data_IF_403215964415
#
_entry.id   IF_403215964415
#
_cell.length_a   1.000
_cell.length_b   1.000
_cell.length_c   1.000
_cell.angle_alpha   90.00
_cell.angle_beta   90.00
_cell.angle_gamma   90.00
#
_symmetry.space_group_name_H-M   'P 1'
#
loop_
_entity.id
_entity.type
_entity.pdbx_description
1 polymer ?
#
# COMPACT_ATOMS: atom_id res chain seq x y z
N UNK A 1 -27.49 2.04 46.27
CA UNK A 1 -27.35 2.98 46.01
C UNK A 1 -26.05 3.24 45.13
N UNK A 2 -26.28 3.27 43.46
CA UNK A 2 -25.16 3.60 43.29
C UNK A 2 -24.77 4.70 42.99
N UNK A 3 -23.46 5.13 43.71
CA UNK A 3 -22.73 5.95 43.38
C UNK A 3 -21.98 5.80 42.32
N UNK A 4 -22.19 6.90 41.66
CA UNK A 4 -21.87 7.51 40.23
C UNK A 4 -20.42 7.64 40.72
N UNK A 5 -19.35 7.20 39.84
CA UNK A 5 -18.05 7.89 40.21
C UNK A 5 -17.85 9.18 39.85
N UNK A 6 -17.39 10.06 41.08
CA UNK A 6 -17.40 11.54 40.44
C UNK A 6 -16.01 11.46 39.72
N UNK A 7 -15.54 11.56 38.61
CA UNK A 7 -14.86 12.09 37.52
C UNK A 7 -13.90 13.15 37.77
N UNK A 8 -12.47 13.54 37.80
CA UNK A 8 -11.96 14.94 37.82
C UNK A 8 -11.61 14.98 36.67
N UNK A 9 -11.53 16.62 36.36
CA UNK A 9 -11.10 16.96 34.35
C UNK A 9 -9.57 16.41 34.18
N UNK A 10 -9.65 15.75 33.14
CA UNK A 10 -8.45 15.04 32.19
C UNK A 10 -8.47 14.05 32.87
N UNK A 11 -9.04 13.11 34.10
CA UNK A 11 -8.47 12.27 34.75
C UNK A 11 -8.67 10.83 33.59
N UNK A 12 -10.03 10.44 33.26
CA UNK A 12 -10.35 9.84 32.50
C UNK A 12 -10.96 9.97 30.79
N UNK A 13 -10.80 8.92 30.05
CA UNK A 13 -11.74 9.36 29.01
C UNK A 13 -11.95 7.17 28.25
N UNK A 14 -13.19 7.28 27.53
CA UNK A 14 -13.75 6.50 27.48
C UNK A 14 -13.91 6.17 26.05
N UNK A 15 -13.33 4.89 25.63
CA UNK A 15 -13.25 4.40 24.37
C UNK A 15 -14.13 3.15 23.96
N UNK A 16 -14.69 2.86 23.12
CA UNK A 16 -15.82 1.71 22.45
C UNK A 16 -15.25 1.71 20.80
N UNK A 17 -15.70 0.42 20.53
CA UNK A 17 -16.13 0.45 19.24
C UNK A 17 -17.59 0.03 18.80
N UNK A 18 -18.46 0.73 18.24
CA UNK A 18 -19.63 0.19 17.44
C UNK A 18 -19.67 -0.47 16.44
N UNK A 19 -20.65 -1.66 16.00
CA UNK A 19 -20.75 -1.84 14.51
C UNK A 19 -22.20 -1.31 14.33
N UNK A 20 -22.11 -0.79 12.73
CA UNK A 20 -23.40 -0.45 12.12
C UNK A 20 -23.28 -0.89 10.66
N UNK A 21 -24.45 -1.35 10.71
CA UNK A 21 -24.85 -2.42 9.27
C UNK A 21 -25.67 -1.25 8.34
N UNK A 22 -24.86 -1.15 7.45
CA UNK A 22 -25.53 -0.28 6.02
C UNK A 22 -26.22 -0.75 5.08
N UNK A 23 -26.54 -0.42 3.63
CA UNK A 23 -27.08 -0.96 2.70
C UNK A 23 -25.87 -1.32 1.67
N UNK A 24 -25.05 -0.36 1.64
CA UNK A 24 -23.61 -0.61 1.36
C UNK A 24 -22.46 -1.83 1.59
N UNK A 25 -22.97 -2.06 3.24
CA UNK A 25 -21.78 -2.83 4.02
C UNK A 25 -21.71 -2.14 5.49
N UNK A 26 -21.16 -3.26 6.02
CA UNK A 26 -20.76 -3.09 7.61
C UNK A 26 -19.46 -2.31 7.77
N UNK A 27 -19.60 -1.34 8.89
CA UNK A 27 -18.46 -0.31 9.54
C UNK A 27 -18.48 -0.28 10.97
N UNK A 28 -17.59 0.21 11.31
CA UNK A 28 -17.25 -0.31 12.53
C UNK A 28 -16.62 1.36 13.37
N UNK A 29 -17.46 1.98 14.23
CA UNK A 29 -17.09 3.57 14.74
C UNK A 29 -16.60 3.59 16.01
N UNK A 30 -15.21 3.78 16.11
CA UNK A 30 -14.49 4.40 16.70
C UNK A 30 -15.28 5.22 17.70
N UNK A 31 -15.17 5.11 19.16
CA UNK A 31 -16.59 6.34 20.16
C UNK A 31 -14.98 6.91 21.24
N UNK A 32 -15.21 8.11 21.07
CA UNK A 32 -13.64 8.29 22.66
C UNK A 32 -14.88 9.59 23.00
N UNK A 33 -15.06 9.52 24.07
CA UNK A 33 -15.24 10.69 25.09
C UNK A 33 -14.96 10.72 26.05
N UNK A 34 -14.23 12.12 26.38
CA UNK A 34 -14.00 12.87 27.94
C UNK A 34 -14.96 12.62 28.98
N UNK A 35 -14.31 12.20 29.98
CA UNK A 35 -15.44 11.46 31.04
C UNK A 35 -15.95 12.69 31.86
N UNK A 36 -15.12 13.84 32.29
CA UNK A 36 -15.59 14.80 32.59
C UNK A 36 -16.29 15.83 32.05
N UNK A 37 -15.63 16.44 31.18
CA UNK A 37 -16.02 17.49 29.95
C UNK A 37 -17.45 16.76 28.89
N UNK A 38 -17.58 15.24 29.09
CA UNK A 38 -18.29 14.80 27.87
C UNK A 38 -17.84 15.22 26.63
N UNK A 39 -16.80 15.43 25.97
CA UNK A 39 -16.62 16.14 24.52
C UNK A 39 -15.82 14.62 23.77
N UNK A 40 -17.38 14.14 22.65
CA UNK A 40 -17.41 13.67 21.86
C UNK A 40 -16.77 13.53 20.61
N UNK A 41 -15.69 12.37 20.27
CA UNK A 41 -14.99 12.38 18.96
C UNK A 41 -15.29 10.65 18.34
N UNK A 42 -16.04 10.88 17.09
CA UNK A 42 -16.53 9.33 16.67
C UNK A 42 -15.77 9.33 15.29
N UNK A 43 -15.48 8.76 15.17
CA UNK A 43 -15.01 8.14 13.25
C UNK A 43 -15.19 6.49 13.12
N UNK A 44 -16.02 6.19 11.36
CA UNK A 44 -16.30 5.15 11.03
C UNK A 44 -14.93 4.59 10.46
N UNK A 45 -14.39 3.27 10.30
CA UNK A 45 -13.88 2.62 9.93
C UNK A 45 -14.27 1.35 8.82
N UNK A 46 -13.41 0.95 7.67
CA UNK A 46 -14.14 -0.42 7.60
C UNK A 46 -14.24 -1.34 8.03
N UNK A 47 -12.88 -1.70 8.68
CA UNK A 47 -12.50 -2.44 9.87
C UNK A 47 -12.64 -2.02 11.19
N UNK A 48 -12.54 -3.15 11.86
CA UNK A 48 -11.89 -2.94 13.48
C UNK A 48 -10.70 -3.63 13.72
N UNK A 49 -9.51 -3.34 13.09
CA UNK A 49 -8.04 -3.51 13.11
C UNK A 49 -7.33 -2.63 13.91
N UNK A 50 -6.18 -3.01 14.59
CA UNK A 50 -5.06 -2.42 15.23
C UNK A 50 -4.94 -0.63 14.71
N UNK A 51 -4.14 -0.67 13.70
CA UNK A 51 -4.15 0.17 12.69
C UNK A 51 -5.26 1.37 12.36
N UNK A 52 -6.25 1.01 12.42
CA UNK A 52 -7.77 2.44 12.82
C UNK A 52 -8.04 2.26 14.29
N UNK A 53 -7.69 1.43 15.23
CA UNK A 53 -8.08 1.41 16.10
C UNK A 53 -7.26 2.52 17.00
N UNK A 54 -5.52 2.67 16.13
CA UNK A 54 -4.46 3.59 16.47
C UNK A 54 -4.70 5.14 15.60
N UNK A 55 -5.46 4.94 14.54
CA UNK A 55 -5.66 6.44 13.78
C UNK A 55 -7.17 6.98 14.60
N UNK A 56 -8.20 6.44 15.51
CA UNK A 56 -9.44 6.53 16.00
C UNK A 56 -8.71 7.44 16.95
N UNK A 57 -7.61 6.79 17.75
CA UNK A 57 -7.24 7.41 18.75
C UNK A 57 -6.43 9.20 18.39
N UNK A 58 -5.77 9.13 17.31
CA UNK A 58 -4.98 10.19 17.01
C UNK A 58 -5.70 11.29 16.27
N UNK A 59 -7.02 11.21 15.82
CA UNK A 59 -8.12 12.02 15.42
C UNK A 59 -8.50 12.41 17.15
N UNK A 60 -8.90 11.58 17.71
CA UNK A 60 -9.40 12.41 18.82
C UNK A 60 -8.42 13.23 19.96
N UNK A 61 -7.22 13.01 19.57
CA UNK A 61 -6.13 13.67 20.47
C UNK A 61 -6.16 14.75 20.00
N UNK A 62 -5.93 15.19 18.70
CA UNK A 62 -6.16 16.27 17.49
C UNK A 62 -7.27 17.28 17.97
N UNK A 63 -8.30 16.70 17.69
CA UNK A 63 -9.69 17.49 18.11
C UNK A 63 -9.75 18.01 19.67
N UNK A 64 -9.71 16.63 20.70
CA UNK A 64 -9.33 17.31 22.30
C UNK A 64 -8.08 18.03 22.10
N UNK A 65 -7.10 18.43 21.25
CA UNK A 65 -5.83 19.27 21.29
C UNK A 65 -5.33 18.77 22.22
N UNK A 66 -5.41 17.33 23.06
CA UNK A 66 -4.21 16.69 23.64
C UNK A 66 -4.98 15.25 24.70
N UNK A 67 -4.48 14.47 25.25
CA UNK A 67 -4.70 13.54 25.66
C UNK A 67 -4.77 13.65 27.35
N UNK A 68 -5.82 12.53 27.66
CA UNK A 68 -6.45 12.38 28.98
C UNK A 68 -5.53 11.60 29.89
N UNK A 69 -5.91 11.30 31.26
CA UNK A 69 -4.73 11.06 32.21
C UNK A 69 -4.16 9.49 31.89
N UNK A 70 -6.04 8.96 31.63
CA UNK A 70 -6.05 7.36 31.56
C UNK A 70 -7.36 7.46 30.71
N UNK A 71 -6.94 5.77 29.89
CA UNK A 71 -8.29 5.71 28.83
C UNK A 71 -8.65 4.11 29.41
N UNK A 72 -10.01 4.13 29.25
CA UNK A 72 -10.25 3.06 29.64
C UNK A 72 -11.03 2.23 28.75
N UNK A 73 -10.73 1.16 28.77
CA UNK A 73 -11.29 0.26 27.63
C UNK A 73 -11.86 -1.05 27.97
N UNK A 74 -13.05 -1.41 26.75
CA UNK A 74 -13.23 -2.87 27.06
C UNK A 74 -12.44 -3.70 26.68
N UNK A 75 -12.46 -4.99 26.95
CA UNK A 75 -12.01 -6.10 26.28
C UNK A 75 -11.22 -6.08 25.15
N UNK A 76 -11.09 -5.07 24.41
CA UNK A 76 -10.30 -5.22 22.78
C UNK A 76 -9.41 -6.13 22.71
N UNK A 77 -9.51 -6.83 21.86
CA UNK A 77 -8.39 -7.49 21.83
C UNK A 77 -6.72 -7.00 20.96
N UNK A 78 -7.26 -5.51 20.56
CA UNK A 78 -5.94 -4.19 20.47
C UNK A 78 -5.73 -3.95 21.72
N UNK A 79 -5.92 -4.19 22.63
CA UNK A 79 -5.58 -3.92 24.17
C UNK A 79 -5.26 -5.12 24.90
N UNK A 80 -6.17 -5.89 24.77
CA UNK A 80 -5.22 -7.32 25.78
C UNK A 80 -6.09 -8.28 25.15
N UNK A 81 -4.57 -9.05 25.28
CA UNK A 81 -4.10 -10.52 24.67
C UNK A 81 -4.59 -11.60 25.33
N UNK A 82 -4.17 -11.23 26.55
CA UNK A 82 -4.90 -12.61 27.38
C UNK A 82 -5.16 -11.93 28.95
N UNK A 83 -5.85 -12.41 29.83
CA UNK A 83 -6.44 -12.27 31.23
C UNK A 83 -6.13 -13.21 32.19
N UNK A 84 -5.45 -14.18 31.42
CA UNK A 84 -4.93 -15.60 32.64
C UNK A 84 -3.73 -16.29 31.73
N UNK A 85 -3.05 -16.38 32.89
CA UNK A 85 -2.56 -16.38 34.50
C UNK A 85 -2.25 -15.01 34.67
N UNK A 86 -2.21 -14.44 33.64
CA UNK A 86 -1.78 -12.52 34.38
C UNK A 86 -2.31 -11.62 33.06
N UNK A 87 -2.74 -10.42 33.27
CA UNK A 87 -2.89 -9.37 32.15
C UNK A 87 -2.12 -9.12 31.35
N UNK A 88 -1.94 -9.85 30.43
CA UNK A 88 -1.56 -9.39 29.04
C UNK A 88 -2.22 -8.22 27.93
N UNK A 89 -1.25 -7.02 28.08
CA UNK A 89 -1.59 -5.74 26.92
C UNK A 89 -0.76 -6.29 26.17
N UNK A 90 -1.12 -5.67 24.69
CA UNK A 90 -0.54 -5.56 23.09
C UNK A 90 0.74 -4.74 23.42
N UNK A 91 1.77 -5.54 23.27
CA UNK A 91 3.05 -4.55 23.37
C UNK A 91 3.30 -3.20 22.72
N UNK A 92 2.70 -3.15 21.71
CA UNK A 92 2.52 -1.93 20.45
C UNK A 92 1.69 -1.06 20.69
N UNK A 93 0.57 -1.33 21.91
CA UNK A 93 -0.59 -0.67 22.43
C UNK A 93 0.25 0.18 23.44
N UNK A 94 1.17 -0.61 24.73
CA UNK A 94 1.75 0.23 25.56
C UNK A 94 2.80 0.81 25.08
N UNK A 95 3.43 0.68 23.98
CA UNK A 95 4.66 1.45 23.29
C UNK A 95 3.69 2.82 22.67
N UNK A 96 2.44 2.94 22.37
CA UNK A 96 1.77 4.15 22.33
C UNK A 96 1.14 4.59 23.07
N UNK A 97 0.64 4.04 24.30
CA UNK A 97 0.11 4.75 25.34
C UNK A 97 1.30 5.74 26.07
N UNK A 98 2.95 5.06 26.26
CA UNK A 98 3.97 5.41 26.70
C UNK A 98 4.35 6.93 25.79
N UNK A 99 3.91 6.81 24.41
CA UNK A 99 4.26 7.73 23.61
C UNK A 99 3.36 8.68 23.89
N UNK A 100 2.10 8.74 24.13
CA UNK A 100 1.14 10.03 25.01
C UNK A 100 1.43 10.12 26.09
N UNK A 101 1.72 9.45 26.53
CA UNK A 101 1.89 9.29 28.58
C UNK A 101 0.52 9.20 29.06
N UNK A 102 -0.55 8.08 28.59
CA UNK A 102 -2.11 7.95 29.60
C UNK A 102 -1.32 6.53 29.76
N UNK A 103 -2.42 6.11 31.15
CA UNK A 103 -2.51 5.33 31.51
C UNK A 103 -3.43 3.89 30.78
N UNK A 104 -3.31 2.95 30.50
CA UNK A 104 -3.96 1.95 30.33
C UNK A 104 -4.91 1.51 31.30
N UNK A 105 -6.30 1.69 31.22
CA UNK A 105 -7.59 0.87 32.13
C UNK A 105 -8.23 0.11 31.51
N UNK A 106 -7.98 -1.16 31.41
CA UNK A 106 -8.78 -2.31 30.94
C UNK A 106 -10.16 -2.17 31.63
N UNK A 107 -11.40 -2.28 31.40
CA UNK A 107 -12.76 -2.50 32.14
C UNK A 107 -12.83 -3.87 32.90
N UNK A 108 -13.48 -3.69 34.36
CA UNK A 108 -13.29 -5.54 35.05
C UNK A 108 -14.45 -6.21 34.42
N UNK A 109 -14.51 -7.29 34.39
CA UNK A 109 -15.06 -7.94 33.59
C UNK A 109 -16.85 -8.02 34.39
N UNK A 110 -17.98 -7.88 34.25
CA UNK A 110 -18.84 -7.92 34.67
C UNK A 110 -19.24 -6.37 35.46
N UNK A 111 -18.73 -5.69 35.31
CA UNK A 111 -19.10 -4.30 35.89
C UNK A 111 -19.69 -3.42 35.32
N UNK A 112 -20.85 -3.69 34.64
CA UNK A 112 -22.06 -2.51 33.57
C UNK A 112 -21.00 -1.02 33.85
N UNK A 113 -21.73 -0.60 34.96
CA UNK A 113 -21.41 0.63 35.52
C UNK A 113 -20.09 1.47 35.08
N UNK A 114 -19.19 0.72 34.52
CA UNK A 114 -17.75 1.26 34.32
C UNK A 114 -17.85 2.21 33.04
N UNK A 115 -19.27 1.32 32.20
CA UNK A 115 -18.74 2.42 30.64
C UNK A 115 -20.24 2.96 30.29
N UNK A 116 -21.18 3.20 31.12
CA UNK A 116 -22.41 3.75 30.95
C UNK A 116 -22.24 5.34 30.11
N UNK A 117 -21.65 6.02 30.34
CA UNK A 117 -21.19 7.04 29.42
C UNK A 117 -21.32 7.03 27.90
N UNK A 118 -19.81 5.93 27.40
CA UNK A 118 -19.77 5.54 26.00
C UNK A 118 -20.95 4.74 25.50
N UNK A 119 -22.06 4.02 26.23
CA UNK A 119 -22.87 3.47 25.66
C UNK A 119 -24.29 4.17 25.56
N UNK A 120 -24.54 4.79 26.40
CA UNK A 120 -25.15 5.81 26.14
C UNK A 120 -25.11 6.82 24.41
N UNK A 121 -24.14 7.24 24.53
CA UNK A 121 -23.50 7.66 23.24
C UNK A 121 -23.84 6.86 22.17
N UNK A 122 -23.04 5.84 21.87
CA UNK A 122 -23.79 4.74 20.81
C UNK A 122 -25.35 4.68 20.65
N UNK A 123 -25.92 4.56 22.07
CA UNK A 123 -27.17 4.87 21.36
C UNK A 123 -27.69 6.08 20.64
N UNK A 124 -27.31 7.35 21.36
CA UNK A 124 -27.87 7.96 20.50
C UNK A 124 -27.50 8.05 19.29
N UNK A 125 -25.90 7.46 19.13
CA UNK A 125 -25.43 7.86 17.75
C UNK A 125 -26.37 6.98 16.31
N UNK A 126 -26.76 5.66 17.21
CA UNK A 126 -27.99 4.73 16.52
C UNK A 126 -29.07 5.65 16.08
N UNK A 127 -29.44 6.27 17.23
CA UNK A 127 -31.01 6.97 17.22
C UNK A 127 -30.75 7.94 16.26
N UNK A 128 -29.94 9.00 15.89
CA UNK A 128 -28.94 10.25 15.06
C UNK A 128 -29.64 9.32 13.35
N UNK A 129 -28.47 8.14 13.53
CA UNK A 129 -28.44 7.79 12.05
C UNK A 129 -29.77 6.69 11.44
N UNK A 130 -30.75 6.56 12.30
CA UNK A 130 -31.50 5.84 11.74
C UNK A 130 -32.80 5.75 10.75
N UNK A 131 -32.57 7.38 10.41
CA UNK A 131 -33.01 8.04 9.54
C UNK A 131 -32.73 9.13 8.11
N UNK A 132 -31.17 8.45 8.21
CA UNK A 132 -30.00 8.91 7.64
C UNK A 132 -30.17 7.47 6.94
N UNK A 133 -29.45 7.88 5.26
CA UNK A 133 -29.51 6.99 4.42
C UNK A 133 -27.70 7.52 3.67
N UNK A 134 -26.71 7.51 4.42
CA UNK A 134 -25.38 7.93 4.15
C UNK A 134 -24.88 6.87 2.90
N UNK A 135 -24.27 7.82 1.94
CA UNK A 135 -24.31 7.12 0.59
C UNK A 135 -22.84 6.22 0.51
N UNK A 136 -21.71 6.49 1.79
CA UNK A 136 -20.52 5.75 1.71
C UNK A 136 -19.92 6.17 2.98
N UNK A 137 -18.76 5.64 3.15
CA UNK A 137 -17.87 6.25 4.70
C UNK A 137 -17.58 7.57 4.29
N UNK A 138 -17.51 7.90 3.74
CA UNK A 138 -16.96 9.85 3.76
C UNK A 138 -18.22 10.60 4.07
N UNK A 139 -19.20 9.59 3.53
CA UNK A 139 -20.61 10.82 3.80
C UNK A 139 -21.21 10.48 5.15
N UNK A 140 -21.03 9.03 5.32
CA UNK A 140 -21.35 8.87 7.39
C UNK A 140 -20.13 9.75 8.27
N UNK A 141 -18.72 9.48 7.84
CA UNK A 141 -18.06 10.48 8.84
C UNK A 141 -18.39 11.60 8.92
N UNK A 142 -18.75 12.54 7.61
CA UNK A 142 -19.00 13.87 7.64
C UNK A 142 -20.43 13.70 8.51
N UNK A 143 -21.52 13.55 7.89
CA UNK A 143 -22.77 13.27 9.02
C UNK A 143 -22.49 13.27 9.94
N UNK A 144 -21.60 12.08 10.63
CA UNK A 144 -21.68 12.10 12.48
C UNK A 144 -20.44 13.08 13.13
N UNK A 145 -19.69 14.01 12.26
CA UNK A 145 -18.71 14.79 12.52
C UNK A 145 -19.46 15.86 12.72
N UNK A 146 -20.37 16.18 12.04
CA UNK A 146 -21.41 17.24 12.32
C UNK A 146 -22.07 17.07 13.07
N UNK A 147 -22.86 16.04 13.85
CA UNK A 147 -23.37 15.66 14.82
C UNK A 147 -22.96 15.82 15.98
N UNK A 148 -21.53 15.49 16.05
CA UNK A 148 -20.36 15.28 17.28
C UNK A 148 -20.36 17.43 17.55
N UNK A 149 -20.05 17.77 16.63
CA UNK A 149 -19.74 19.16 16.65
C UNK A 149 -21.19 19.96 17.31
N UNK A 150 -22.40 19.45 16.80
CA UNK A 150 -23.40 20.32 17.49
C UNK A 150 -23.61 19.30 18.52
N UNK A 151 -23.39 18.61 18.98
CA UNK A 151 -23.58 18.16 20.38
C UNK A 151 -22.17 18.43 21.29
N UNK A 152 -21.27 18.33 21.17
CA UNK A 152 -20.26 19.53 21.69
C UNK A 152 -20.55 20.67 22.05
N UNK A 153 -21.09 21.18 21.19
CA UNK A 153 -21.34 22.95 21.24
C UNK A 153 -23.02 22.76 21.91
N UNK A 154 -23.58 22.04 21.97
CA UNK A 154 -25.10 22.15 23.09
C UNK A 154 -24.53 21.94 24.51
N UNK A 155 -25.21 22.57 25.40
CA UNK A 155 -25.34 22.74 27.01
C UNK A 155 -25.47 21.27 27.20
N UNK A 156 -25.00 20.50 28.22
CA UNK A 156 -25.27 19.18 28.37
C UNK A 156 -26.20 19.17 29.80
N UNK A 157 -27.67 18.48 29.95
CA UNK A 157 -28.24 18.80 30.88
C UNK A 157 -27.81 18.57 32.13
N UNK A 158 -26.75 17.81 32.37
CA UNK A 158 -26.19 17.65 34.11
C UNK A 158 -25.17 18.85 34.60
N UNK A 159 -24.23 19.50 33.77
CA UNK A 159 -23.62 20.05 33.47
C UNK A 159 -24.14 21.49 33.45
N UNK A 160 -24.73 22.26 32.79
CA UNK A 160 -25.48 23.22 32.40
C UNK A 160 -24.28 23.83 31.16
N UNK A 161 -23.43 23.77 31.09
CA UNK A 161 -22.54 24.02 30.13
C UNK A 161 -21.68 22.80 28.53
N UNK A 162 -21.59 23.52 27.77
CA UNK A 162 -21.26 23.19 26.42
C UNK A 162 -20.04 21.47 26.80
N UNK A 163 -20.00 20.75 26.29
CA UNK A 163 -18.96 19.82 26.34
C UNK A 163 -17.71 20.21 25.51
N UNK A 164 -17.68 21.45 24.66
CA UNK A 164 -16.49 22.19 24.01
C UNK A 164 -16.05 23.42 24.69
N UNK A 165 -17.06 23.81 25.58
CA UNK A 165 -16.28 24.83 26.63
C UNK A 165 -15.83 23.96 27.98
N UNK A 166 -16.26 23.16 28.16
CA UNK A 166 -15.71 22.42 29.41
C UNK A 166 -14.19 21.97 29.22
N UNK A 167 -14.17 21.03 28.11
CA UNK A 167 -13.27 20.74 27.75
C UNK A 167 -11.80 21.94 27.88
N UNK A 168 -11.91 22.92 27.53
CA UNK A 168 -10.82 24.05 27.83
C UNK A 168 -9.97 24.21 29.27
N UNK A 169 -11.05 23.76 30.44
CA UNK A 169 -10.94 23.23 32.06
C UNK A 169 -10.02 22.34 32.23
N UNK A 170 -10.03 21.22 31.19
CA UNK A 170 -8.84 19.88 31.43
C UNK A 170 -7.87 19.92 31.45
N UNK A 171 -6.90 19.45 32.12
CA UNK A 171 -5.75 20.08 31.98
C UNK A 171 -5.15 18.34 30.99
N UNK A 172 -5.66 19.05 30.14
CA UNK A 172 -5.01 17.37 29.03
C UNK A 172 -3.39 17.44 28.62
N UNK A 173 -3.04 15.98 28.76
CA UNK A 173 -1.25 16.10 28.45
C UNK A 173 -0.96 16.77 27.24
N UNK A 174 0.39 17.66 26.87
CA UNK A 174 0.38 18.29 25.25
C UNK A 174 0.65 16.54 24.67
N UNK A 175 0.15 17.13 23.64
CA UNK A 175 0.70 16.37 22.11
C UNK A 175 1.87 16.70 21.95
N UNK A 176 2.98 15.41 21.90
CA UNK A 176 4.25 15.17 21.18
C UNK A 176 4.53 15.55 19.87
N UNK A 177 5.79 16.04 19.82
CA UNK A 177 6.03 16.95 18.48
C UNK A 177 6.03 16.18 17.27
N UNK A 178 5.97 14.76 17.35
CA UNK A 178 6.09 13.38 16.24
C UNK A 178 5.18 12.59 16.91
N UNK A 179 3.93 12.61 16.24
CA UNK A 179 2.81 11.63 16.28
C UNK A 179 3.37 9.92 16.24
N UNK A 180 2.68 8.93 16.72
CA UNK A 180 2.76 7.51 16.42
C UNK A 180 2.49 7.13 15.35
N UNK A 181 2.66 6.56 14.21
CA UNK A 181 2.64 5.75 13.35
C UNK A 181 1.79 5.04 13.77
N UNK A 182 0.01 5.25 13.02
CA UNK A 182 -1.05 4.08 13.27
C UNK A 182 -0.75 3.20 12.05
N UNK A 183 -0.13 2.08 12.42
CA UNK A 183 0.25 0.89 11.74
C UNK A 183 0.60 -0.34 12.42
N UNK A 184 0.26 -1.27 11.58
CA UNK A 184 0.20 -2.84 11.73
C UNK A 184 1.80 -3.34 11.24
N UNK A 185 2.02 -3.93 11.82
CA UNK A 185 3.17 -4.55 10.86
C UNK A 185 2.47 -6.53 10.38
N UNK A 186 2.78 -7.23 9.44
CA UNK A 186 2.71 -8.41 9.72
C UNK A 186 3.89 -9.07 8.40
N UNK A 187 3.57 -10.40 8.22
CA UNK A 187 4.90 -11.02 7.42
C UNK A 187 4.30 -11.88 6.60
N UNK A 188 4.48 -11.41 5.43
CA UNK A 188 3.69 -12.15 4.26
C UNK A 188 4.86 -12.93 3.66
N UNK A 189 4.80 -13.88 2.73
CA UNK A 189 5.59 -14.73 1.69
C UNK A 189 5.91 -13.49 0.31
N UNK A 190 6.04 -13.31 -0.55
CA UNK A 190 5.98 -13.12 -1.57
C UNK A 190 5.98 -13.99 -2.42
N UNK A 191 4.58 -14.35 -3.37
CA UNK A 191 4.06 -15.25 -4.38
C UNK A 191 5.22 -15.64 -5.37
N UNK A 192 5.16 -16.99 -5.87
CA UNK A 192 6.03 -16.76 -7.70
C UNK A 192 5.74 -16.00 -8.52
N UNK A 193 3.80 -15.32 -8.30
CA UNK A 193 3.85 -14.19 -9.85
C UNK A 193 3.92 -12.79 -8.84
N UNK A 194 4.84 -12.69 -7.56
CA UNK A 194 5.16 -11.32 -7.52
C UNK A 194 4.23 -10.62 -6.73
N UNK A 195 3.17 -11.13 -5.59
CA UNK A 195 2.39 -10.84 -4.60
C UNK A 195 2.67 -10.77 -3.47
N UNK A 196 1.80 -9.92 -2.30
CA UNK A 196 1.98 -10.36 -1.05
C UNK A 196 0.52 -10.35 -0.95
N UNK A 197 -0.38 -11.39 -0.49
CA UNK A 197 -1.86 -11.44 0.10
C UNK A 197 -1.90 -10.61 1.45
N UNK A 198 -3.03 -9.77 1.40
CA UNK A 198 -3.20 -8.91 2.56
C UNK A 198 -4.68 -9.18 3.01
N UNK A 199 -5.30 -8.98 4.02
CA UNK A 199 -6.55 -8.79 4.23
C UNK A 199 -7.40 -9.50 2.66
N UNK A 200 -7.04 -10.26 2.47
CA UNK A 200 -7.54 -11.26 1.26
C UNK A 200 -8.04 -10.34 -0.42
N UNK A 201 -6.88 -9.61 -0.30
CA UNK A 201 -6.12 -8.88 -1.46
C UNK A 201 -4.66 -9.00 -1.70
N UNK A 202 -4.50 -8.83 -3.10
CA UNK A 202 -3.31 -9.02 -3.18
C UNK A 202 -2.18 -7.90 -3.91
N UNK A 203 -1.20 -7.42 -3.56
CA UNK A 203 -0.77 -6.49 -3.92
C UNK A 203 0.97 -6.79 -4.56
N UNK A 204 0.71 -6.09 -5.70
CA UNK A 204 2.30 -6.38 -6.36
C UNK A 204 3.69 -6.08 -5.29
N UNK A 205 4.97 -6.78 -5.76
CA UNK A 205 5.71 -6.85 -4.98
C UNK A 205 6.67 -7.08 -6.45
N UNK A 206 7.71 -6.17 -6.79
CA UNK A 206 9.07 -6.17 -7.58
C UNK A 206 9.75 -7.87 -7.66
N UNK A 207 9.20 -7.95 -8.62
CA UNK A 207 10.37 -9.80 -8.95
C UNK A 207 11.17 -10.48 -8.65
N UNK A 208 12.02 -9.99 -8.26
CA UNK A 208 13.27 -9.85 -7.31
C UNK A 208 13.50 -10.86 -5.73
N UNK A 209 11.78 -10.30 -5.37
CA UNK A 209 11.50 -10.54 -4.19
C UNK A 209 10.57 -11.91 -4.14
N UNK A 210 10.14 -12.60 -5.18
CA UNK A 210 9.71 -13.62 -5.25
C UNK A 210 9.75 -14.66 -4.12
N UNK A 211 9.48 -15.83 -3.58
CA UNK A 211 8.94 -16.73 -2.61
C UNK A 211 10.26 -16.22 -1.60
N UNK A 212 10.25 -14.53 -1.32
CA UNK A 212 10.85 -14.37 -0.25
C UNK A 212 9.82 -13.82 0.85
N UNK A 213 9.73 -13.82 2.54
CA UNK A 213 9.48 -13.38 3.38
C UNK A 213 9.73 -11.94 3.42
N UNK A 214 8.61 -11.37 3.70
CA UNK A 214 8.74 -9.63 3.93
C UNK A 214 7.93 -8.87 4.35
N UNK A 215 8.09 -8.07 5.48
CA UNK A 215 7.58 -7.21 6.48
C UNK A 215 6.72 -6.53 5.55
N UNK A 216 5.23 -6.69 5.98
CA UNK A 216 4.25 -5.66 5.81
C UNK A 216 4.14 -4.69 6.78
N UNK A 217 3.86 -3.20 5.90
CA UNK A 217 3.58 -2.60 6.77
C UNK A 217 2.24 -1.70 6.57
N UNK A 218 0.57 -1.94 7.44
CA UNK A 218 -0.35 -1.71 7.33
C UNK A 218 -0.52 -0.45 7.61
N UNK A 219 -1.28 0.63 6.76
CA UNK A 219 -1.62 1.82 6.89
C UNK A 219 -2.90 1.93 7.08
N UNK A 220 -4.06 2.69 7.95
CA UNK A 220 -5.34 3.12 7.42
C UNK A 220 -5.72 3.17 5.99
N UNK A 221 -4.56 4.03 5.34
CA UNK A 221 -5.07 3.83 3.62
C UNK A 221 -3.93 3.16 2.64
N UNK A 222 -2.68 3.58 3.52
CA UNK A 222 -1.80 2.43 2.27
C UNK A 222 -1.22 1.38 2.89
N UNK A 223 -0.16 0.21 2.24
CA UNK A 223 0.48 -0.73 2.96
C UNK A 223 1.89 -0.51 2.12
N UNK A 224 2.88 -0.81 2.83
CA UNK A 224 4.07 -0.40 2.26
C UNK A 224 4.93 -1.87 2.65
N UNK A 225 5.39 -2.51 1.67
CA UNK A 225 6.07 -3.76 1.55
C UNK A 225 7.59 -3.52 2.05
N UNK A 226 8.21 -3.87 3.18
CA UNK A 226 9.60 -3.53 3.62
C UNK A 226 10.36 -4.44 3.45
N UNK A 227 11.61 -4.52 2.86
CA UNK A 227 12.39 -5.50 3.05
C UNK A 227 13.90 -5.05 3.24
N UNK A 228 14.66 -6.08 4.35
CA UNK A 228 15.68 -5.02 5.09
C UNK A 228 15.82 -3.72 5.45
N UNK A 229 14.22 -3.15 6.07
CA UNK A 229 14.44 -1.68 6.49
C UNK A 229 14.07 -1.02 5.59
N UNK A 230 13.82 -1.04 4.07
CA UNK A 230 13.83 -0.27 3.35
C UNK A 230 12.27 -0.40 2.49
N UNK A 231 12.08 0.49 2.26
CA UNK A 231 10.37 0.22 1.31
C UNK A 231 10.56 -0.21 -0.12
N UNK A 232 10.06 -1.26 -0.49
CA UNK A 232 10.28 -1.55 -1.53
C UNK A 232 9.17 -1.85 -2.77
N UNK A 233 8.08 -2.13 -2.16
CA UNK A 233 6.63 -1.21 -3.17
C UNK A 233 5.85 -0.63 -1.73
N UNK A 234 4.79 0.37 -2.51
CA UNK A 234 3.69 1.12 -1.70
C UNK A 234 2.61 0.90 -2.59
N UNK A 235 1.10 0.70 -2.00
CA UNK A 235 0.01 0.77 -2.71
C UNK A 235 -0.83 1.83 -1.60
N UNK A 236 -2.46 2.17 -2.46
CA UNK A 236 -2.83 2.46 -1.79
C UNK A 236 -3.74 1.59 -1.34
N UNK A 237 -4.56 1.11 -0.02
CA UNK A 237 -5.23 -0.19 0.30
C UNK A 237 -6.62 -0.09 0.20
N UNK A 238 -6.87 -1.54 -0.31
CA UNK A 238 -8.30 -1.42 -1.20
C UNK A 238 -9.24 -2.59 0.37
N UNK A 239 -9.86 -2.73 0.51
CA UNK A 239 -11.34 -2.79 1.39
C UNK A 239 -12.19 -3.76 0.57
N UNK A 240 -12.50 -3.78 -0.58
CA UNK A 240 -13.08 -4.86 -1.29
C UNK A 240 -12.23 -5.89 -1.07
N UNK A 241 -12.89 -7.18 -1.70
CA UNK A 241 -12.31 -8.35 -1.40
C UNK A 241 -11.76 -9.06 -3.12
N UNK A 242 -11.06 -9.97 -2.57
CA UNK A 242 -10.29 -10.28 -3.62
C UNK A 242 -9.45 -9.65 -4.97
N UNK A 243 -9.29 -8.45 -4.15
CA UNK A 243 -8.95 -7.34 -5.52
C UNK A 243 -7.07 -7.85 -5.73
N UNK A 244 -6.92 -7.68 -7.16
CA UNK A 244 -5.44 -7.72 -7.36
C UNK A 244 -5.08 -5.99 -7.71
N UNK A 245 -4.23 -5.52 -6.79
CA UNK A 245 -3.45 -4.15 -7.01
C UNK A 245 -2.31 -4.68 -7.25
N UNK A 246 -1.88 -3.72 -8.52
CA UNK A 246 -0.41 -4.25 -9.91
C UNK A 246 0.09 -2.50 -9.68
N UNK A 247 1.52 -2.52 -9.38
CA UNK A 247 2.01 -1.64 -9.77
C UNK A 247 2.52 -1.48 -11.39
N UNK A 248 2.75 -0.69 -12.10
CA UNK A 248 2.78 -1.30 -13.78
C UNK A 248 4.56 -1.81 -13.79
N UNK A 249 5.25 -1.36 -13.11
CA UNK A 249 7.02 -1.50 -13.11
C UNK A 249 7.40 -2.75 -12.29
N UNK A 250 5.88 -3.51 -11.32
CA UNK A 250 6.50 -4.66 -10.45
C UNK A 250 6.24 -5.56 -11.77
N UNK A 251 5.37 -5.45 -12.61
CA UNK A 251 4.67 -6.64 -13.64
C UNK A 251 6.02 -6.75 -14.97
N UNK A 252 6.16 -5.29 -15.61
CA UNK A 252 7.58 -5.08 -16.14
C UNK A 252 9.21 -5.93 -15.84
N UNK A 253 9.11 -5.91 -14.54
CA UNK A 253 10.15 -6.78 -13.74
C UNK A 253 10.31 -8.05 -13.95
N UNK A 254 9.53 -8.61 -14.14
CA UNK A 254 8.68 -10.06 -13.80
C UNK A 254 8.45 -10.47 -15.22
N UNK A 255 8.53 -9.82 -15.94
CA UNK A 255 8.48 -10.04 -17.85
C UNK A 255 9.72 -9.98 -18.14
N UNK A 256 10.76 -9.09 -17.74
CA UNK A 256 12.02 -9.47 -17.79
C UNK A 256 12.76 -9.94 -17.92
N UNK A 257 12.82 -10.91 -16.32
CA UNK A 257 13.31 -11.46 -15.55
C UNK A 257 13.24 -13.23 -16.18
N UNK A 258 12.06 -13.23 -17.13
CA UNK A 258 11.50 -14.84 -17.56
C UNK A 258 12.30 -15.22 -18.80
N UNK A 259 13.02 -16.04 -18.85
CA UNK A 259 13.60 -16.78 -20.10
C UNK A 259 12.74 -16.44 -21.77
N UNK A 260 11.37 -17.50 -21.25
CA UNK A 260 10.22 -17.63 -22.07
C UNK A 260 9.85 -16.36 -22.67
N UNK A 261 9.43 -14.84 -21.55
CA UNK A 261 9.32 -13.57 -22.18
C UNK A 261 10.38 -12.85 -22.95
N UNK A 262 11.74 -13.02 -22.67
CA UNK A 262 12.79 -12.64 -23.40
C UNK A 262 12.79 -13.15 -24.89
N UNK A 263 12.61 -14.36 -24.87
CA UNK A 263 12.39 -14.77 -26.04
C UNK A 263 11.40 -14.32 -27.20
N UNK A 264 10.00 -14.78 -26.32
CA UNK A 264 8.96 -13.87 -26.98
C UNK A 264 9.27 -12.33 -27.28
N UNK A 265 10.17 -11.39 -26.78
CA UNK A 265 9.78 -10.02 -27.35
C UNK A 265 11.14 -9.67 -28.43
N UNK A 266 12.44 -10.87 -28.08
CA UNK A 266 13.31 -10.73 -29.22
C UNK A 266 12.32 -11.59 -30.16
N UNK A 267 11.43 -11.94 -30.15
CA UNK A 267 10.62 -12.57 -31.65
C UNK A 267 9.91 -11.78 -32.05
N UNK A 268 8.93 -10.67 -31.42
CA UNK A 268 8.20 -9.93 -31.90
C UNK A 268 9.50 -8.67 -32.36
N UNK A 269 10.38 -8.53 -31.45
CA UNK A 269 11.52 -6.95 -32.28
C UNK A 269 11.54 -7.70 -33.41
N UNK A 270 12.24 -8.80 -33.99
CA UNK A 270 12.51 -9.63 -34.76
C UNK A 270 11.38 -9.34 -36.15
N UNK A 271 10.57 -9.88 -35.96
CA UNK A 271 9.59 -10.04 -36.51
C UNK A 271 9.11 -8.74 -37.08
N UNK A 272 9.59 -7.42 -36.46
CA UNK A 272 9.18 -6.07 -36.67
C UNK A 272 9.88 -5.24 -37.68
N UNK A 273 11.27 -5.85 -37.47
CA UNK A 273 12.38 -4.92 -37.65
C UNK A 273 12.66 -4.74 -38.85
N UNK A 274 12.15 -6.09 -40.15
CA UNK A 274 12.43 -6.15 -41.73
C UNK A 274 11.56 -7.32 -41.94
N UNK A 275 10.91 -6.96 -43.26
CA UNK A 275 10.12 -7.99 -44.01
C UNK A 275 10.83 -9.63 -44.41
N UNK A 276 12.29 -8.84 -44.86
CA UNK A 276 12.73 -10.62 -44.90
C UNK A 276 13.25 -11.69 -43.98
N UNK A 277 13.37 -10.83 -42.71
CA UNK A 277 13.69 -11.72 -41.62
C UNK A 277 12.08 -12.33 -40.84
N UNK A 278 11.03 -11.64 -41.27
CA UNK A 278 9.71 -11.90 -40.95
C UNK A 278 9.33 -13.07 -42.27
N UNK A 279 9.71 -13.31 -43.02
CA UNK A 279 9.73 -14.34 -44.16
C UNK A 279 10.59 -15.56 -43.40
N UNK A 280 11.55 -15.29 -43.24
CA UNK A 280 12.51 -15.89 -42.95
C UNK A 280 12.02 -16.79 -41.65
N UNK A 281 11.51 -16.28 -40.77
CA UNK A 281 11.08 -16.47 -39.34
C UNK A 281 10.16 -17.22 -40.07
N UNK A 282 8.81 -17.19 -40.31
CA UNK A 282 7.78 -17.50 -40.73
C UNK A 282 7.94 -19.03 -42.04
N UNK A 283 9.17 -18.87 -42.77
CA UNK A 283 9.67 -20.15 -43.67
C UNK A 283 9.96 -21.23 -42.64
N UNK A 284 11.07 -20.83 -41.77
CA UNK A 284 11.23 -21.52 -40.55
C UNK A 284 9.92 -22.42 -39.65
N UNK A 285 9.06 -21.91 -39.67
CA UNK A 285 7.80 -22.46 -38.93
C UNK A 285 7.18 -23.37 -39.80
N UNK A 286 6.93 -23.00 -40.63
CA UNK A 286 6.35 -23.62 -41.97
C UNK A 286 7.06 -25.19 -42.11
N UNK A 287 8.58 -24.97 -41.60
CA UNK A 287 9.54 -25.92 -42.41
C UNK A 287 10.16 -27.23 -41.23
N UNK A 288 8.89 -27.06 -39.53
CA UNK A 288 9.15 -27.56 -38.78
C UNK A 288 10.07 -26.96 -37.16
N UNK A 289 10.40 -26.08 -37.76
CA UNK A 289 11.84 -25.07 -36.75
C UNK A 289 10.64 -24.31 -36.00
N UNK A 290 10.83 -24.44 -34.39
CA UNK A 290 11.03 -23.36 -33.57
C UNK A 290 10.66 -22.29 -33.69
N UNK A 291 9.97 -21.46 -33.73
CA UNK A 291 10.15 -19.66 -34.83
C UNK A 291 10.61 -18.66 -33.43
N UNK A 292 10.38 -19.19 -32.76
CA UNK A 292 11.02 -18.57 -31.22
C UNK A 292 12.38 -18.40 -31.28
N UNK A 293 13.05 -19.98 -31.26
CA UNK A 293 14.37 -20.18 -31.31
C UNK A 293 15.35 -19.56 -32.49
N UNK A 294 14.35 -19.74 -33.65
CA UNK A 294 15.02 -18.99 -34.80
C UNK A 294 15.34 -17.78 -34.36
N UNK A 295 14.06 -16.72 -34.16
CA UNK A 295 13.76 -15.28 -33.90
C UNK A 295 15.30 -14.95 -33.05
N UNK A 296 15.83 -15.71 -32.10
CA UNK A 296 16.68 -15.76 -30.81
C UNK A 296 18.14 -15.58 -31.55
N UNK A 297 18.13 -17.03 -32.72
CA UNK A 297 19.62 -16.85 -33.29
C UNK A 297 19.91 -16.08 -33.56
N UNK A 298 18.79 -15.53 -34.87
CA UNK A 298 19.15 -14.06 -35.51
C UNK A 298 19.34 -12.75 -34.53
N UNK A 299 18.86 -12.91 -33.63
CA UNK A 299 18.77 -11.63 -32.61
C UNK A 299 20.50 -11.61 -32.14
N UNK A 300 21.36 -13.26 -31.74
CA UNK A 300 22.40 -13.20 -31.68
C UNK A 300 23.42 -13.14 -32.21
N UNK A 301 22.78 -13.40 -33.79
CA UNK A 301 24.26 -12.78 -35.09
C UNK A 301 23.77 -11.19 -35.28
N UNK A 302 22.78 -10.37 -34.78
CA UNK A 302 22.42 -8.99 -34.90
C UNK A 302 23.60 -8.25 -33.79
N UNK A 303 23.97 -8.78 -32.99
CA UNK A 303 24.67 -8.48 -32.02
C UNK A 303 26.27 -8.68 -32.45
N UNK A 304 26.53 -9.70 -32.96
CA UNK A 304 27.98 -9.72 -33.98
C UNK A 304 28.14 -8.87 -34.83
N UNK A 305 27.08 -8.58 -36.24
CA UNK A 305 27.47 -8.59 -37.47
C UNK A 305 26.21 -6.85 -37.48
N UNK A 306 26.39 -6.26 -38.21
CA UNK A 306 25.83 -5.33 -38.79
C UNK A 306 24.81 -5.65 -39.83
N UNK A 307 23.03 -5.06 -39.02
CA UNK A 307 22.22 -5.10 -39.63
C UNK A 307 21.86 -5.55 -41.29
N UNK A 308 23.08 -4.30 -42.01
CA UNK A 308 23.04 -4.58 -43.05
C UNK A 308 23.38 -6.07 -44.43
N UNK A 309 24.46 -6.50 -43.13
CA UNK A 309 25.60 -7.77 -43.23
C UNK A 309 24.09 -8.76 -42.72
N UNK A 310 23.45 -8.66 -41.82
CA UNK A 310 22.26 -9.58 -41.86
C UNK A 310 21.50 -9.52 -42.84
N UNK A 311 20.85 -8.74 -42.73
CA UNK A 311 19.85 -8.90 -43.87
C UNK A 311 20.34 -9.44 -45.16
N UNK A 312 21.59 -9.05 -45.26
CA UNK A 312 22.29 -9.87 -46.95
C UNK A 312 22.52 -11.75 -46.96
N UNK A 313 23.05 -11.45 -45.70
CA UNK A 313 22.90 -13.16 -45.45
C UNK A 313 21.28 -14.04 -45.07
N UNK A 314 20.66 -12.90 -44.86
CA UNK A 314 19.02 -13.45 -44.69
C UNK A 314 18.55 -13.83 -45.69
N UNK A 315 18.64 -12.78 -46.79
CA UNK A 315 17.86 -12.31 -48.36
C UNK A 315 18.89 -13.98 -48.78
N UNK A 316 19.99 -14.18 -49.01
CA UNK A 316 20.81 -15.39 -49.34
C UNK A 316 20.25 -16.68 -49.47
N UNK A 317 19.88 -16.67 -47.68
CA UNK A 317 19.82 -18.21 -46.99
C UNK A 317 17.93 -18.41 -47.72
N UNK A 318 17.30 -17.30 -47.80
CA UNK A 318 15.70 -17.42 -48.42
C UNK A 318 16.19 -18.09 -49.71
N UNK A 319 17.14 -17.29 -50.80
CA UNK A 319 17.29 -17.78 -52.12
C UNK A 319 17.80 -19.07 -52.26
N UNK A 320 18.56 -20.13 -51.59
CA UNK A 320 18.87 -21.01 -51.17
C UNK A 320 17.76 -22.14 -50.87
N UNK A 321 16.09 -21.17 -50.58
CA UNK A 321 15.60 -21.86 -50.00
C UNK A 321 15.64 -22.83 -48.58
N UNK A 322 16.82 -22.38 -47.75
CA UNK A 322 17.17 -22.40 -46.38
C UNK A 322 16.16 -21.91 -45.22
N UNK A 323 15.82 -22.57 -43.67
CA UNK A 323 15.44 -22.04 -42.74
C UNK A 323 16.02 -22.18 -42.15
N UNK A 324 16.83 -22.55 -42.03
CA UNK A 324 17.99 -23.01 -41.01
C UNK A 324 18.98 -21.79 -40.37
N UNK A 325 19.03 -21.17 -39.02
CA UNK A 325 19.50 -20.19 -38.49
C UNK A 325 21.37 -20.10 -38.79
N UNK A 326 21.37 -21.60 -38.60
CA UNK A 326 22.98 -21.86 -38.65
C UNK A 326 23.55 -21.72 -39.74
N UNK A 327 22.71 -21.62 -41.01
CA UNK A 327 22.73 -21.24 -42.48
C UNK A 327 23.47 -20.05 -42.34
N UNK A 328 22.54 -19.23 -41.84
CA UNK A 328 22.79 -17.80 -41.88
C UNK A 328 23.79 -17.52 -41.03
N UNK A 329 24.24 -17.99 -40.39
CA UNK A 329 25.63 -17.66 -39.30
C UNK A 329 26.96 -17.83 -40.25
N UNK A 330 27.15 -19.41 -41.22
CA UNK A 330 27.53 -20.01 -41.83
C UNK A 330 27.78 -18.74 -43.18
N UNK A 331 26.93 -18.32 -43.93
CA UNK A 331 26.73 -17.00 -44.68
C UNK A 331 27.88 -16.16 -44.20
N UNK A 332 27.58 -15.14 -43.08
CA UNK A 332 28.24 -14.31 -42.29
C UNK A 332 29.24 -14.50 -42.06
N UNK A 333 29.61 -15.72 -41.53
CA UNK A 333 31.07 -15.90 -41.28
C UNK A 333 31.94 -16.50 -42.32
N UNK A 334 31.84 -16.54 -43.67
CA UNK A 334 32.47 -15.99 -45.22
C UNK A 334 33.64 -15.38 -45.16
N UNK A 335 34.52 -15.09 -45.17
CA UNK A 335 35.31 -13.90 -45.50
C UNK A 335 34.56 -13.17 -46.76
N UNK A 336 34.59 -12.15 -46.72
CA UNK A 336 33.65 -11.14 -47.62
C UNK A 336 34.80 -11.41 -48.46
N UNK A 337 35.14 -11.61 -50.18
CA UNK A 337 35.92 -10.74 -50.94
C UNK A 337 34.96 -9.70 -51.81
N UNK A 338 34.79 -8.45 -51.00
CA UNK A 338 34.21 -7.64 -51.72
C UNK A 338 34.64 -6.33 -51.71
N UNK A 339 34.83 -5.37 -52.51
CA UNK A 339 35.37 -4.42 -52.44
C UNK A 339 35.26 -3.77 -51.06
N UNK A 340 35.89 -3.10 -50.07
CA UNK A 340 35.89 -2.11 -49.40
C UNK A 340 34.95 -1.00 -49.67
N UNK A 341 33.69 -0.90 -49.12
CA UNK A 341 33.48 0.31 -49.44
C UNK A 341 34.07 1.29 -48.55
N UNK A 342 35.00 1.87 -48.98
CA UNK A 342 35.53 3.28 -47.98
C UNK A 342 34.52 4.22 -47.26
N UNK A 343 34.28 3.76 -46.55
CA UNK A 343 33.79 5.31 -45.01
C UNK A 343 34.55 5.87 -44.71
N UNK A 344 34.58 6.92 -45.44
CA UNK A 344 35.09 8.28 -45.36
C UNK A 344 34.20 9.16 -44.73
N UNK A 345 34.91 9.29 -42.98
CA UNK A 345 33.99 9.90 -42.16
C UNK A 345 33.81 11.33 -43.00
N UNK A 346 32.78 11.76 -43.60
CA UNK A 346 32.44 13.18 -44.44
C UNK A 346 32.23 13.96 -42.94
N UNK A 347 32.06 14.13 -41.93
CA UNK A 347 31.31 14.88 -40.86
C UNK A 347 33.01 14.90 -39.66
N UNK A 348 34.12 15.17 -39.75
CA UNK A 348 34.96 15.66 -38.30
C UNK A 348 34.44 15.74 -37.23
N UNK A 349 33.18 16.72 -37.32
CA UNK A 349 32.52 17.27 -36.06
C UNK A 349 32.32 16.11 -35.08
N UNK A 350 31.96 14.43 -35.52
CA UNK A 350 31.04 13.67 -34.85
C UNK A 350 32.50 13.22 -33.43
N UNK A 351 33.91 13.45 -33.65
CA UNK A 351 34.84 13.14 -33.03
C UNK A 351 35.47 14.56 -31.86
N UNK A 352 34.00 15.09 -32.01
CA UNK A 352 34.51 16.48 -30.81
C UNK A 352 33.27 16.63 -29.91
N UNK A 353 32.10 15.66 -30.17
CA UNK A 353 30.90 15.31 -29.03
C UNK A 353 31.62 15.29 -27.87
N UNK A 354 32.15 15.91 -26.63
CA UNK A 354 32.39 15.73 -25.52
C UNK A 354 31.14 15.90 -24.67
N UNK A 355 31.17 14.54 -24.18
CA UNK A 355 29.71 13.68 -23.27
C UNK A 355 30.36 15.00 -22.08
N UNK A 356 29.11 15.88 -21.54
CA UNK A 356 28.96 16.42 -20.34
C UNK A 356 28.45 15.82 -19.61
N UNK A 357 28.74 14.79 -18.24
CA UNK A 357 27.97 14.17 -17.73
C UNK A 357 27.07 14.87 -17.05
N UNK A 358 26.05 14.75 -17.18
CA UNK A 358 24.76 15.68 -16.51
C UNK A 358 24.94 15.05 -14.93
N UNK A 359 25.07 16.19 -14.04
CA UNK A 359 25.18 15.79 -12.40
C UNK A 359 23.74 15.28 -12.18
N UNK A 360 23.80 14.22 -11.38
CA UNK A 360 22.89 13.47 -11.13
C UNK A 360 21.81 14.32 -10.08
N UNK A 361 22.25 15.32 -9.35
CA UNK A 361 21.47 17.00 -8.88
C UNK A 361 20.22 17.21 -9.73
N UNK A 362 20.28 17.26 -11.02
CA UNK A 362 19.37 18.19 -12.39
C UNK A 362 17.70 16.40 -11.91
N UNK A 363 17.88 15.53 -11.27
CA UNK A 363 16.95 14.41 -10.93
C UNK A 363 16.17 14.63 -9.71
N UNK A 364 16.57 15.26 -8.50
CA UNK A 364 16.11 16.23 -7.62
C UNK A 364 14.85 16.45 -7.51
N UNK A 365 13.66 15.84 -6.86
CA UNK A 365 12.61 16.41 -7.12
C UNK A 365 12.39 17.52 -6.00
N UNK A 366 13.21 18.28 -5.58
CA UNK A 366 13.32 19.74 -4.50
C UNK A 366 13.49 21.01 -5.23
N UNK A 367 13.77 21.15 -6.12
CA UNK A 367 13.65 22.20 -7.18
C UNK A 367 12.46 22.48 -7.69
#
# INVERSE_FOLDING_TARGET
MFHERVLLPAEEAQVDWMVLSLPWGTVYGFVYILAWSRYLVVRFYPRMTFEFFLDGHLEAFRECVGVAHALRFDNLKSVVISRKPVLRLNAQFVDFARHYGFAIHPCTPYRPNEKGRVERVIRDIRSFLYDKAPSDLPDLNRLVKHWCGVRNNTPHSMTGRSPGDATFDEPLKKLPAISYPARRSDVAKVSNTGFVEVDGNRYSVPSRYSGKSVTVMLYPEKIEVIVNSHPVASHRRSFAKKQAIEHPTHRTDLLETTPAYKEKRIYLLMTRMDADITRFIHSAERDGHDPVKAAYTLFRLLLQFRKPCLLSAVREALAQKTTRPDVVAAILAKPVSSPACPVSPQNGNLLAITYEERSLACYDPTC
#
